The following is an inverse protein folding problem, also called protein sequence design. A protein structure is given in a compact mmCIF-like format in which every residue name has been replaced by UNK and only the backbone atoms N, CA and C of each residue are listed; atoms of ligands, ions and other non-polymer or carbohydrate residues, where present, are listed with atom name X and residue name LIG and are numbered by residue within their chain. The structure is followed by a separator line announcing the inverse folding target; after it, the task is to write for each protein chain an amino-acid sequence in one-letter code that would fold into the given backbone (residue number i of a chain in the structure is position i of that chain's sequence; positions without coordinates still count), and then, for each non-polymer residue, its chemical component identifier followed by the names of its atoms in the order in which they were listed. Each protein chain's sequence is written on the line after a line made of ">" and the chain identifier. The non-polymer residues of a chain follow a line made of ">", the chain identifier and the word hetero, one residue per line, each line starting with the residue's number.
data_IF_762979620546
#
_entry.id   IF_762979620546
#
_cell.length_a   1.000
_cell.length_b   1.000
_cell.length_c   1.000
_cell.angle_alpha   90.00
_cell.angle_beta   90.00
_cell.angle_gamma   90.00
#
_symmetry.space_group_name_H-M   'P 1'
#
loop_
_entity.id
_entity.type
_entity.pdbx_description
1 polymer ?
#
# COMPACT_ATOMS: atom_id res chain seq x y z
N UNK A 1 -32.39 12.02 -25.39
CA UNK A 1 -31.80 13.10 -24.99
C UNK A 1 -30.58 13.08 -24.47
N UNK A 2 -29.40 13.58 -24.35
CA UNK A 2 -28.35 13.04 -24.02
C UNK A 2 -27.59 14.48 -23.51
N UNK A 3 -28.05 14.11 -21.72
CA UNK A 3 -27.58 15.52 -20.92
C UNK A 3 -26.05 15.61 -21.19
N UNK A 4 -25.63 16.32 -21.84
CA UNK A 4 -24.50 16.88 -21.46
C UNK A 4 -23.96 17.87 -20.38
N UNK A 5 -22.85 16.74 -19.95
CA UNK A 5 -22.13 16.75 -19.06
C UNK A 5 -21.57 18.17 -19.25
N UNK A 6 -22.11 19.72 -18.38
CA UNK A 6 -21.08 20.82 -18.21
C UNK A 6 -19.68 20.69 -17.97
N UNK A 7 -18.68 20.88 -18.73
CA UNK A 7 -17.33 20.86 -18.15
C UNK A 7 -17.16 22.38 -17.27
N UNK A 8 -17.42 21.94 -16.14
CA UNK A 8 -16.69 22.74 -14.95
C UNK A 8 -15.93 22.57 -14.40
N UNK A 9 -14.78 23.25 -14.37
CA UNK A 9 -13.34 23.13 -13.78
C UNK A 9 -13.60 22.96 -12.15
N UNK A 10 -14.06 21.49 -12.30
CA UNK A 10 -14.31 21.31 -10.61
C UNK A 10 -13.49 20.07 -10.52
N UNK A 11 -12.83 19.92 -9.80
CA UNK A 11 -12.18 18.36 -9.98
C UNK A 11 -13.10 17.45 -9.24
N UNK A 12 -13.83 16.66 -9.47
CA UNK A 12 -14.37 15.32 -10.03
C UNK A 12 -13.87 14.43 -8.48
N UNK A 13 -14.68 13.84 -7.42
CA UNK A 13 -14.19 13.64 -6.15
C UNK A 13 -15.11 12.19 -5.92
N UNK A 14 -14.49 10.94 -6.03
CA UNK A 14 -14.95 9.54 -5.98
C UNK A 14 -14.53 8.84 -4.68
N UNK A 15 -15.07 9.30 -3.59
CA UNK A 15 -15.05 8.71 -2.20
C UNK A 15 -15.51 7.54 -1.92
N UNK A 16 -15.09 6.46 -1.36
CA UNK A 16 -16.08 5.30 -0.17
C UNK A 16 -16.79 4.75 -1.55
N UNK A 17 -16.46 4.82 -3.05
CA UNK A 17 -17.82 4.58 -3.87
C UNK A 17 -17.70 3.81 -4.43
N UNK A 18 -18.58 2.51 -4.80
CA UNK A 18 -18.73 1.57 -5.25
C UNK A 18 -19.04 1.49 -6.63
N UNK A 19 -17.95 1.70 -7.74
CA UNK A 19 -18.04 2.02 -9.08
C UNK A 19 -17.54 0.64 -10.28
N UNK A 20 -17.80 -0.54 -9.54
CA UNK A 20 -17.88 -1.61 -10.51
C UNK A 20 -18.49 -1.54 -11.77
N UNK A 21 -18.07 -2.25 -12.81
CA UNK A 21 -18.94 -2.69 -14.14
C UNK A 21 -19.00 -0.61 -14.88
N UNK A 22 -18.78 0.10 -14.37
CA UNK A 22 -18.50 1.70 -14.58
C UNK A 22 -17.75 1.55 -16.30
N UNK A 23 -18.35 2.59 -16.86
CA UNK A 23 -17.41 2.30 -17.96
C UNK A 23 -16.93 4.11 -18.82
N UNK A 24 -15.53 4.11 -18.49
CA UNK A 24 -15.26 5.51 -19.10
C UNK A 24 -14.83 5.12 -20.51
N UNK A 25 -15.19 6.25 -21.82
CA UNK A 25 -15.18 6.37 -22.87
C UNK A 25 -14.85 7.68 -22.84
N UNK A 26 -13.82 8.02 -23.68
CA UNK A 26 -13.42 9.40 -24.46
C UNK A 26 -13.57 10.72 -23.06
N UNK A 27 -12.68 10.00 -21.85
CA UNK A 27 -12.84 10.37 -20.62
C UNK A 27 -10.99 11.09 -20.88
N UNK A 28 -10.74 12.31 -20.30
CA UNK A 28 -10.02 13.02 -19.84
C UNK A 28 -9.38 12.63 -18.59
N UNK A 29 -8.27 11.94 -17.94
CA UNK A 29 -8.26 11.73 -16.84
C UNK A 29 -6.75 12.21 -16.47
N UNK A 30 -6.13 14.07 -17.15
CA UNK A 30 -4.93 14.23 -17.01
C UNK A 30 -4.89 14.55 -15.27
N UNK A 31 -4.23 14.57 -14.60
CA UNK A 31 -3.38 15.17 -13.35
C UNK A 31 -4.21 14.41 -12.18
N UNK A 32 -4.99 13.38 -12.76
CA UNK A 32 -5.95 12.75 -11.76
C UNK A 32 -4.95 11.78 -10.70
N UNK A 33 -5.36 11.43 -9.73
CA UNK A 33 -4.84 10.39 -8.51
C UNK A 33 -5.44 9.23 -8.55
N UNK A 34 -5.18 8.49 -8.34
CA UNK A 34 -5.84 6.79 -7.52
C UNK A 34 -5.35 6.27 -6.59
N UNK A 35 -5.70 6.61 -5.05
CA UNK A 35 -5.65 6.31 -3.51
C UNK A 35 -6.62 5.42 -3.38
N UNK A 36 -6.14 3.90 -2.98
CA UNK A 36 -6.58 2.79 -2.34
C UNK A 36 -7.87 2.12 -3.33
N UNK A 37 -7.27 2.45 -4.60
CA UNK A 37 -8.83 2.32 -5.53
C UNK A 37 -8.12 0.40 -6.23
N UNK A 38 -9.22 -0.54 -6.10
CA UNK A 38 -9.32 -1.82 -6.32
C UNK A 38 -9.31 -1.80 -7.73
N UNK A 39 -8.25 -1.96 -8.89
CA UNK A 39 -8.27 -2.21 -10.49
C UNK A 39 -8.61 -3.84 -10.33
N UNK A 40 -9.51 -4.26 -9.95
CA UNK A 40 -9.80 -5.84 -10.39
C UNK A 40 -10.49 -6.15 -11.29
N UNK A 41 -10.11 -7.29 -12.55
CA UNK A 41 -10.71 -7.68 -14.01
C UNK A 41 -10.91 -5.95 -14.14
N UNK A 42 -10.28 -5.43 -14.42
CA UNK A 42 -10.11 -3.77 -15.71
C UNK A 42 -9.80 -4.08 -16.69
N UNK A 43 -9.71 -3.68 -17.89
CA UNK A 43 -9.19 -3.66 -19.25
C UNK A 43 -9.20 -2.38 -19.76
N UNK A 44 -8.18 -1.31 -20.08
CA UNK A 44 -7.79 -0.17 -20.73
C UNK A 44 -7.44 -0.31 -22.28
N UNK A 45 -8.45 0.30 -23.23
CA UNK A 45 -7.88 -0.19 -24.68
C UNK A 45 -7.90 1.30 -25.23
N UNK A 46 -6.88 1.24 -25.93
CA UNK A 46 -6.63 2.64 -26.85
C UNK A 46 -6.35 3.94 -25.72
N UNK A 47 -5.85 3.78 -24.62
CA UNK A 47 -5.75 4.79 -24.00
C UNK A 47 -4.05 5.12 -24.41
N UNK A 48 -3.89 6.31 -23.98
CA UNK A 48 -2.58 6.97 -24.02
C UNK A 48 -2.13 7.08 -22.51
N UNK A 49 -1.18 6.65 -22.50
CA UNK A 49 -0.25 6.12 -20.84
C UNK A 49 0.94 7.42 -21.43
N UNK A 50 0.42 8.48 -20.37
CA UNK A 50 1.82 9.08 -20.86
C UNK A 50 2.50 9.82 -18.79
N UNK A 51 3.63 9.75 -18.48
CA UNK A 51 4.09 9.76 -17.16
C UNK A 51 3.06 9.25 -16.30
N UNK A 52 2.72 8.47 -16.36
CA UNK A 52 1.63 7.67 -15.58
C UNK A 52 2.55 6.56 -14.16
N UNK A 53 2.54 6.77 -13.29
CA UNK A 53 3.30 5.69 -12.16
C UNK A 53 2.30 5.37 -11.32
N UNK A 54 2.66 3.84 -11.03
CA UNK A 54 1.95 2.93 -10.56
C UNK A 54 2.38 2.34 -9.07
N UNK A 55 1.83 2.49 -8.01
CA UNK A 55 2.47 1.94 -7.37
C UNK A 55 1.52 1.12 -6.40
N UNK A 56 1.59 -0.09 -5.77
CA UNK A 56 1.10 -0.96 -4.90
C UNK A 56 1.49 -2.31 -5.16
N UNK A 57 0.53 -3.04 -4.70
CA UNK A 57 0.33 -4.87 -4.98
C UNK A 57 -0.13 -5.07 -6.40
N UNK A 58 0.02 -5.35 -7.01
CA UNK A 58 0.17 -5.94 -8.39
C UNK A 58 0.10 -7.48 -9.26
N UNK A 59 -0.48 -8.34 -9.68
CA UNK A 59 -0.92 -9.36 -10.29
C UNK A 59 -1.57 -9.98 -11.51
N UNK A 60 -0.81 -10.51 -12.40
CA UNK A 60 -1.23 -10.66 -14.12
C UNK A 60 -1.30 -9.34 -14.53
N UNK A 61 -0.43 -7.94 -14.45
CA UNK A 61 -0.58 -6.95 -15.16
C UNK A 61 0.01 -7.03 -16.03
N UNK A 62 -0.99 -6.94 -17.77
CA UNK A 62 -0.57 -6.94 -19.22
C UNK A 62 -0.41 -5.97 -19.04
N UNK A 63 0.54 -5.30 -20.14
CA UNK A 63 0.44 -4.39 -21.00
C UNK A 63 0.94 -4.53 -22.11
N UNK A 64 0.31 -4.34 -22.86
CA UNK A 64 0.41 -4.84 -24.54
C UNK A 64 0.82 -6.53 -25.13
N UNK A 65 -0.31 -6.99 -24.28
CA UNK A 65 -0.28 -8.66 -24.60
C UNK A 65 1.03 -9.12 -23.52
N UNK A 66 1.97 -8.39 -22.60
CA UNK A 66 3.42 -8.50 -22.11
C UNK A 66 2.79 -8.87 -20.36
N UNK A 67 2.49 -9.59 -20.04
CA UNK A 67 2.72 -9.54 -18.14
C UNK A 67 3.87 -8.89 -17.89
N UNK A 68 3.71 -8.12 -17.14
CA UNK A 68 4.82 -7.16 -16.52
C UNK A 68 4.93 -7.41 -15.18
N UNK A 69 4.50 -8.72 -14.60
CA UNK A 69 4.58 -8.47 -13.07
C UNK A 69 5.59 -9.04 -12.90
N UNK A 70 5.91 -9.94 -13.66
CA UNK A 70 7.54 -10.93 -13.31
C UNK A 70 8.46 -10.07 -13.58
N UNK A 71 8.62 -9.18 -14.70
CA UNK A 71 9.83 -8.49 -14.88
C UNK A 71 10.25 -7.32 -13.79
N UNK A 72 8.64 -6.86 -13.16
CA UNK A 72 8.99 -5.91 -12.12
C UNK A 72 9.77 -6.58 -11.39
N UNK A 73 9.44 -7.62 -10.63
CA UNK A 73 9.40 -8.56 -9.46
C UNK A 73 10.95 -8.92 -9.62
N UNK A 74 11.53 -9.42 -10.62
CA UNK A 74 12.73 -9.27 -11.00
C UNK A 74 13.75 -7.81 -10.82
N UNK A 75 13.48 -6.93 -11.39
CA UNK A 75 14.19 -5.88 -11.08
C UNK A 75 14.06 -5.44 -9.75
N UNK A 76 13.06 -5.71 -8.83
CA UNK A 76 13.05 -5.26 -7.82
C UNK A 76 14.22 -5.87 -6.97
N UNK A 77 14.13 -7.40 -7.06
CA UNK A 77 14.81 -8.18 -6.26
C UNK A 77 16.38 -8.19 -6.73
N UNK A 78 16.82 -7.12 -7.95
CA UNK A 78 17.86 -7.26 -8.85
C UNK A 78 18.56 -5.36 -7.18
N UNK A 79 17.59 -4.65 -7.16
CA UNK A 79 17.82 -3.21 -6.76
C UNK A 79 18.03 -3.95 -5.09
N UNK A 80 17.09 -4.84 -5.15
CA UNK A 80 17.07 -4.87 -3.11
C UNK A 80 17.62 -6.74 -3.20
N UNK A 81 18.66 -7.27 -3.03
CA UNK A 81 18.81 -8.57 -3.41
C UNK A 81 18.26 -9.01 -1.59
N UNK A 82 18.32 -8.53 -0.27
CA UNK A 82 17.35 -9.56 0.73
C UNK A 82 16.25 -9.23 0.59
N UNK A 83 15.31 -8.52 -0.35
CA UNK A 83 13.84 -8.57 -0.83
C UNK A 83 13.62 -10.17 -1.22
N UNK A 84 14.35 -10.72 -1.70
CA UNK A 84 14.79 -12.45 -1.91
C UNK A 84 13.98 -13.24 -0.45
N UNK A 85 14.98 -12.84 0.26
CA UNK A 85 14.93 -12.89 1.52
C UNK A 85 13.64 -13.14 2.61
N UNK A 86 13.02 -11.69 2.33
CA UNK A 86 11.57 -11.68 2.45
C UNK A 86 10.45 -12.64 2.00
N UNK A 87 10.74 -14.10 1.38
CA UNK A 87 9.76 -14.73 1.09
C UNK A 87 10.24 -16.38 1.37
N UNK A 88 10.94 -16.39 2.56
CA UNK A 88 11.12 -17.73 3.34
C UNK A 88 10.24 -19.02 3.29
N UNK A 89 10.78 -19.54 3.10
CA UNK A 89 9.93 -20.92 2.65
C UNK A 89 10.13 -22.26 3.68
N UNK A 90 11.39 -22.12 4.58
CA UNK A 90 11.47 -22.91 5.94
C UNK A 90 12.04 -21.83 7.45
N UNK A 91 12.18 -22.60 8.21
CA UNK A 91 12.21 -22.14 9.28
C UNK A 91 13.60 -21.23 9.94
N UNK A 92 14.45 -21.50 9.34
CA UNK A 92 15.62 -20.92 9.12
C UNK A 92 15.59 -19.57 8.22
N UNK A 93 15.13 -20.05 6.97
CA UNK A 93 14.88 -18.53 5.97
C UNK A 93 13.87 -17.53 7.00
N UNK A 94 12.93 -18.12 8.11
CA UNK A 94 12.08 -17.34 8.66
C UNK A 94 12.81 -16.86 9.07
N UNK A 95 14.01 -17.26 10.49
CA UNK A 95 15.15 -16.48 11.23
C UNK A 95 15.58 -15.49 10.19
N UNK A 96 16.70 -15.87 9.17
CA UNK A 96 17.48 -15.07 8.16
C UNK A 96 16.07 -13.71 8.40
N UNK A 97 15.05 -13.82 7.79
CA UNK A 97 14.48 -12.55 7.52
C UNK A 97 14.29 -11.53 8.48
N UNK A 98 14.00 -12.37 9.67
CA UNK A 98 13.28 -11.57 10.92
C UNK A 98 14.82 -10.98 11.09
N UNK A 99 15.81 -11.34 11.12
CA UNK A 99 17.25 -10.72 11.56
C UNK A 99 17.39 -9.55 10.56
N UNK A 100 16.79 -9.60 9.29
CA UNK A 100 16.81 -8.17 8.34
C UNK A 100 16.08 -6.97 8.71
N UNK A 101 14.83 -7.58 8.97
CA UNK A 101 14.00 -6.75 9.67
C UNK A 101 14.02 -5.91 10.78
N UNK A 102 15.15 -6.70 11.64
CA UNK A 102 15.56 -6.07 13.18
C UNK A 102 16.33 -4.95 12.87
N UNK A 103 17.49 -5.50 11.90
CA UNK A 103 18.35 -4.28 11.38
C UNK A 103 17.88 -3.25 10.92
N UNK A 104 17.15 -3.40 9.91
CA UNK A 104 16.33 -2.42 9.28
C UNK A 104 15.30 -1.58 10.16
N UNK A 105 14.70 -2.12 10.69
CA UNK A 105 14.04 -1.75 11.77
C UNK A 105 15.06 -0.59 13.28
N UNK A 106 15.72 -0.86 13.12
CA UNK A 106 16.88 -0.46 14.29
C UNK A 106 17.62 0.83 13.45
N UNK A 107 17.79 0.84 12.62
CA UNK A 107 18.29 1.68 11.71
C UNK A 107 17.19 2.74 11.39
N UNK A 108 16.12 2.45 11.20
CA UNK A 108 14.28 3.28 11.04
C UNK A 108 13.94 4.23 12.57
N UNK A 109 14.12 3.21 13.48
CA UNK A 109 13.76 3.87 15.54
C UNK A 109 15.09 4.91 15.27
N UNK A 110 16.29 4.37 15.40
CA UNK A 110 17.67 5.46 15.22
C UNK A 110 17.68 6.95 14.66
N UNK A 111 17.04 6.31 13.55
CA UNK A 111 16.65 8.11 12.76
C UNK A 111 15.74 8.73 13.24
N UNK A 112 14.18 8.09 13.80
CA UNK A 112 12.99 9.04 14.54
C UNK A 112 13.70 9.11 16.02
N UNK A 113 14.69 9.06 16.53
CA UNK A 113 15.04 9.50 17.85
C UNK A 113 15.10 11.04 17.44
N UNK A 114 15.80 11.34 16.40
CA UNK A 114 16.34 12.48 15.84
C UNK A 114 15.05 13.58 15.54
N UNK A 115 13.84 13.06 15.62
CA UNK A 115 12.38 14.09 15.20
C UNK A 115 12.20 14.40 16.45
N UNK A 116 11.02 15.63 16.28
CA UNK A 116 10.43 16.00 17.20
C UNK A 116 9.62 15.25 17.36
N UNK A 117 8.59 15.36 18.46
CA UNK A 117 7.42 14.79 19.04
C UNK A 117 6.10 15.31 18.04
N UNK A 118 6.38 16.46 17.34
CA UNK A 118 5.65 16.89 16.14
C UNK A 118 5.64 16.11 14.84
N UNK A 119 7.21 15.80 14.20
CA UNK A 119 7.42 15.06 13.23
C UNK A 119 6.82 13.88 13.23
N UNK A 120 7.13 12.91 14.61
CA UNK A 120 6.83 11.88 14.86
C UNK A 120 5.22 11.43 14.57
N UNK A 121 4.51 12.65 14.74
CA UNK A 121 3.43 12.56 14.61
C UNK A 121 2.43 13.24 13.35
N UNK A 122 3.36 13.73 12.19
CA UNK A 122 3.04 14.28 11.45
C UNK A 122 2.61 13.70 10.27
N UNK A 123 1.38 13.44 9.49
CA UNK A 123 0.95 12.68 8.43
C UNK A 123 1.75 13.62 7.47
N UNK A 124 2.17 13.16 6.24
CA UNK A 124 2.38 13.12 5.17
C UNK A 124 1.57 12.87 3.95
N UNK A 125 1.63 13.51 2.96
CA UNK A 125 0.47 12.89 1.65
C UNK A 125 -0.73 12.34 2.04
N UNK A 126 -1.34 12.67 3.55
CA UNK A 126 -2.45 11.86 3.79
C UNK A 126 -1.88 10.37 4.09
N UNK A 127 -0.64 10.19 4.44
CA UNK A 127 -0.44 8.65 4.80
C UNK A 127 -0.10 8.86 6.40
N UNK A 128 -0.26 7.27 6.95
CA UNK A 128 -0.12 7.81 8.58
C UNK A 128 1.05 7.96 8.76
N UNK A 129 1.11 8.34 9.79
CA UNK A 129 2.25 9.23 10.88
C UNK A 129 3.15 7.83 11.22
N UNK A 130 4.57 8.33 11.35
CA UNK A 130 5.50 7.66 12.07
C UNK A 130 4.59 6.68 13.24
N UNK A 131 4.63 7.14 14.06
CA UNK A 131 4.01 6.84 15.21
C UNK A 131 2.25 6.00 15.16
N UNK A 132 1.38 6.26 14.38
CA UNK A 132 0.68 5.50 13.55
C UNK A 132 0.79 4.09 12.88
N UNK A 133 1.86 4.06 12.17
CA UNK A 133 2.63 3.15 11.84
C UNK A 133 2.75 2.10 12.84
N UNK A 134 3.70 2.76 13.41
CA UNK A 134 4.33 1.69 14.82
C UNK A 134 3.04 0.74 15.70
N UNK A 135 2.05 1.49 15.55
CA UNK A 135 1.14 1.65 16.47
C UNK A 135 0.23 0.33 15.70
N UNK A 136 0.05 0.23 14.64
CA UNK A 136 -0.71 -0.32 13.39
C UNK A 136 0.25 -1.51 13.51
N UNK A 137 1.32 -1.45 13.43
CA UNK A 137 2.30 -2.61 13.18
C UNK A 137 2.16 -3.54 14.64
N UNK A 138 2.13 -3.10 15.74
CA UNK A 138 1.89 -4.00 17.35
C UNK A 138 0.95 -4.58 17.09
N UNK A 139 -0.45 -3.65 16.44
CA UNK A 139 -1.67 -4.24 16.58
C UNK A 139 -2.01 -5.82 15.67
N UNK A 140 -0.80 -5.48 14.54
CA UNK A 140 -0.80 -6.79 13.06
C UNK A 140 -0.16 -7.63 13.86
N UNK A 141 0.69 -7.27 15.14
CA UNK A 141 1.66 -8.67 15.25
C UNK A 141 0.66 -9.08 16.68
N UNK A 142 0.55 -9.19 17.46
CA UNK A 142 -1.24 -9.15 18.16
C UNK A 142 -2.11 -9.60 17.69
N UNK A 143 -2.55 -9.35 16.63
CA UNK A 143 -3.70 -10.15 15.90
C UNK A 143 -3.18 -11.00 15.28
N UNK A 144 -2.09 -11.58 14.82
CA UNK A 144 -1.76 -12.30 13.66
C UNK A 144 -0.74 -13.35 14.69
N UNK A 145 0.13 -13.26 14.91
CA UNK A 145 1.37 -14.16 15.90
C UNK A 145 0.32 -14.27 17.17
N UNK A 146 0.03 -13.31 18.34
CA UNK A 146 -0.22 -13.38 19.42
C UNK A 146 -1.49 -14.18 19.55
N UNK A 147 -2.46 -13.78 19.02
CA UNK A 147 -4.00 -14.35 18.94
C UNK A 147 -4.28 -15.51 17.45
N UNK A 148 -3.63 -15.12 16.46
CA UNK A 148 -3.78 -16.10 15.42
C UNK A 148 -2.88 -17.65 15.41
N UNK A 149 -1.80 -17.80 16.09
CA UNK A 149 -0.03 -18.35 16.03
C UNK A 149 -0.27 -18.87 17.63
N UNK A 150 -0.12 -18.40 18.31
CA UNK A 150 -0.35 -18.65 20.09
C UNK A 150 -1.05 -18.74 20.73
N UNK A 151 -2.62 -18.77 19.97
CA UNK A 151 -3.80 -18.57 20.96
C UNK A 151 -4.72 -17.89 21.77
N UNK A 152 -3.64 -16.42 22.27
CA UNK A 152 -3.97 -15.54 23.16
C UNK A 152 -4.72 -15.38 23.00
N UNK A 153 -5.91 -15.45 24.59
CA UNK A 153 -7.50 -14.71 24.30
C UNK A 153 -7.34 -13.79 24.70
N UNK A 154 -6.41 -12.77 24.87
CA UNK A 154 -6.48 -11.27 25.38
C UNK A 154 -5.13 -11.00 24.67
N UNK A 155 -4.57 -10.93 23.47
CA UNK A 155 -3.24 -10.38 23.27
C UNK A 155 -3.58 -8.62 22.85
N UNK A 156 -4.22 -7.68 23.11
CA UNK A 156 -4.15 -6.64 22.85
C UNK A 156 -3.37 -5.80 23.58
N UNK A 157 -2.74 -4.93 23.06
CA UNK A 157 -1.93 -3.73 23.85
C UNK A 157 -2.77 -2.49 24.01
N UNK A 158 -3.01 -1.37 25.21
CA UNK A 158 -3.30 -0.15 24.81
C UNK A 158 -2.92 0.58 23.99
N UNK A 159 -1.44 0.15 22.95
CA UNK A 159 -0.92 1.31 22.00
C UNK A 159 -1.34 0.91 21.02
N UNK A 160 -2.35 -0.30 20.62
CA UNK A 160 -2.65 -1.38 19.30
C UNK A 160 -3.68 -0.12 18.84
N UNK A 161 -3.49 0.30 17.41
CA UNK A 161 -4.47 1.10 16.52
C UNK A 161 -4.89 0.18 15.25
N UNK A 162 -5.92 -0.55 15.60
CA UNK A 162 -6.86 -0.93 14.01
C UNK A 162 -6.67 -0.18 12.84
N UNK A 163 -6.85 -0.98 11.42
CA UNK A 163 -7.11 -0.21 10.50
C UNK A 163 -8.39 0.95 10.44
N UNK A 164 -9.24 0.34 10.93
CA UNK A 164 -10.45 1.11 11.27
C UNK A 164 -10.56 1.97 12.37
N UNK A 165 -9.80 2.10 12.90
CA UNK A 165 -9.32 2.71 14.37
C UNK A 165 -9.22 4.04 14.26
N UNK A 166 -8.61 4.02 13.07
CA UNK A 166 -8.23 5.97 13.06
C UNK A 166 -9.35 6.58 12.23
N UNK A 167 -9.81 7.73 12.82
CA UNK A 167 -10.66 8.63 13.09
C UNK A 167 -10.07 9.64 12.38
N UNK A 168 -10.17 10.70 11.02
CA UNK A 168 -9.70 11.64 10.18
C UNK A 168 -9.91 12.91 11.47
#
# INVERSE_FOLDING_TARGET
>A
MVSGARYGLGMAEFDHQDMRGSRFYEVDLRDSSFREVYFKNVTMRGCLLDDVAIDGEFRNLVLNGVDVAPLVEAELDRRDPERVKMRPTDPEGFREAWDIVERLWAGTVERARGFTPQQLHESVDGEWSFIQTLRHLAFATDAWVRRGVLGDPSPWDPLDLPWDGMED
#
